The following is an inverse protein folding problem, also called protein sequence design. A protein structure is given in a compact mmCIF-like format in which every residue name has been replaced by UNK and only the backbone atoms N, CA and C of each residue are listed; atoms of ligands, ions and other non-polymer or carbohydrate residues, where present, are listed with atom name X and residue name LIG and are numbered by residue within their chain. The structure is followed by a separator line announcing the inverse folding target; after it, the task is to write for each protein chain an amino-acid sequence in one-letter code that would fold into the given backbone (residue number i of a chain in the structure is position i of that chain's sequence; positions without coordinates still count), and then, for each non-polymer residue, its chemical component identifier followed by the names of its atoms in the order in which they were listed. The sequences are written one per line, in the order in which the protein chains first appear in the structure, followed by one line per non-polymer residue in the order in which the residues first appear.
data_IF_663285823891
#
_entry.id   IF_663285823891
#
_cell.length_a   1.000
_cell.length_b   1.000
_cell.length_c   1.000
_cell.angle_alpha   90.00
_cell.angle_beta   90.00
_cell.angle_gamma   90.00
#
_symmetry.space_group_name_H-M   'P 1'
#
loop_
_entity.id
_entity.type
_entity.pdbx_description
1 polymer ?
#
# COMPACT_ATOMS: atom_id res chain seq x y z
N UNK A 1 -32.79 23.70 5.40
CA UNK A 1 -33.33 23.16 3.86
C UNK A 1 -31.78 23.14 3.20
N UNK A 2 -32.16 21.98 2.30
CA UNK A 2 -31.69 21.42 0.84
C UNK A 2 -30.13 21.51 1.07
N UNK A 3 -29.34 20.39 0.54
CA UNK A 3 -29.70 19.52 0.18
C UNK A 3 -28.84 18.06 0.34
N UNK A 4 -29.03 16.64 0.37
CA UNK A 4 -28.40 16.05 0.39
C UNK A 4 -27.73 15.81 -0.75
N UNK A 5 -26.21 15.25 -1.25
CA UNK A 5 -25.89 14.83 -2.21
C UNK A 5 -24.76 13.56 -1.96
N UNK A 6 -25.53 12.14 -2.40
CA UNK A 6 -25.21 10.86 -2.18
C UNK A 6 -23.83 10.17 -3.13
N UNK A 7 -22.66 10.22 -3.00
CA UNK A 7 -22.20 9.91 -3.55
C UNK A 7 -20.27 9.97 -3.58
N UNK A 8 -20.04 9.92 -1.78
CA UNK A 8 -18.49 9.43 -1.40
C UNK A 8 -19.15 8.88 -0.03
N UNK A 9 -18.47 7.85 0.05
CA UNK A 9 -18.52 7.06 1.47
C UNK A 9 -17.79 8.10 1.90
N UNK A 10 -18.15 8.73 3.24
CA UNK A 10 -16.84 9.53 4.22
C UNK A 10 -15.76 8.18 4.61
N UNK A 11 -14.41 8.43 3.57
CA UNK A 11 -13.45 7.84 3.75
C UNK A 11 -12.78 8.13 5.04
N UNK A 12 -13.38 7.45 5.90
CA UNK A 12 -12.77 7.50 6.90
C UNK A 12 -11.38 7.32 7.13
N UNK A 13 -10.41 8.17 7.78
CA UNK A 13 -9.28 8.45 7.87
C UNK A 13 -9.01 7.47 9.42
N UNK A 14 -9.75 6.64 9.09
CA UNK A 14 -8.83 5.66 10.36
C UNK A 14 -7.41 5.93 10.37
N UNK A 15 -6.60 6.36 10.91
CA UNK A 15 -5.35 6.16 10.83
C UNK A 15 -4.65 5.55 9.93
N UNK A 16 -4.35 6.14 8.76
CA UNK A 16 -3.62 5.17 7.81
C UNK A 16 -2.04 4.24 8.05
N UNK A 17 -2.65 2.55 7.85
CA UNK A 17 -1.55 2.72 8.68
C UNK A 17 -0.03 2.59 8.05
N UNK A 18 0.58 2.47 8.67
CA UNK A 18 1.94 2.58 8.36
C UNK A 18 2.15 2.15 6.91
N UNK A 19 1.96 0.66 6.46
CA UNK A 19 1.87 0.27 5.44
C UNK A 19 1.12 1.48 4.04
N UNK A 20 0.49 1.83 4.36
CA UNK A 20 -0.32 2.50 3.41
C UNK A 20 0.05 3.71 2.97
N UNK A 21 0.77 4.57 4.08
CA UNK A 21 1.54 5.31 4.18
C UNK A 21 2.88 5.05 3.10
N UNK A 22 3.73 4.37 3.60
CA UNK A 22 4.69 3.41 2.51
C UNK A 22 4.51 3.02 1.15
N UNK A 23 3.16 2.44 0.90
CA UNK A 23 2.28 2.03 -0.34
C UNK A 23 2.23 3.50 -1.57
N UNK A 24 1.75 4.77 -0.99
CA UNK A 24 1.91 5.94 -1.87
C UNK A 24 2.80 6.39 -1.86
N UNK A 25 4.12 6.62 -1.04
CA UNK A 25 5.40 6.42 -1.30
C UNK A 25 5.59 6.05 -2.56
N UNK A 26 5.93 4.60 -2.24
CA UNK A 26 6.67 3.37 -3.25
C UNK A 26 6.19 3.80 -4.79
N UNK A 27 4.50 4.09 -4.68
CA UNK A 27 4.01 4.73 -6.30
C UNK A 27 4.14 6.20 -6.70
N UNK A 28 4.66 7.08 -6.00
CA UNK A 28 5.38 8.14 -6.57
C UNK A 28 6.72 7.84 -7.27
N UNK A 29 7.23 7.47 -6.08
CA UNK A 29 8.91 7.46 -6.27
C UNK A 29 8.74 6.39 -7.66
N UNK A 30 8.32 5.60 -8.17
CA UNK A 30 8.38 4.60 -8.97
C UNK A 30 7.50 5.42 -10.54
N UNK A 31 6.40 6.01 -10.18
CA UNK A 31 5.95 7.28 -11.29
C UNK A 31 7.27 8.05 -11.98
N UNK A 32 7.55 8.82 -10.86
CA UNK A 32 9.20 9.32 -11.22
C UNK A 32 9.92 8.30 -11.90
N UNK A 33 10.24 7.26 -11.34
CA UNK A 33 11.46 6.45 -11.89
C UNK A 33 10.89 6.19 -13.55
N UNK A 34 9.92 5.90 -13.63
CA UNK A 34 8.83 5.86 -14.95
C UNK A 34 9.21 6.67 -16.08
N UNK A 35 9.04 8.08 -15.54
CA UNK A 35 9.11 9.04 -16.58
C UNK A 35 10.72 9.20 -16.93
N UNK A 36 11.42 9.11 -15.62
CA UNK A 36 13.13 9.45 -15.88
C UNK A 36 13.89 8.08 -16.98
N UNK A 37 13.03 7.15 -17.03
CA UNK A 37 13.66 6.20 -17.70
C UNK A 37 12.83 6.41 -19.36
N UNK A 38 11.65 7.16 -19.09
CA UNK A 38 11.33 7.20 -20.82
C UNK A 38 12.13 8.70 -21.32
N UNK A 39 13.24 9.05 -20.97
CA UNK A 39 13.82 10.12 -21.41
C UNK A 39 15.27 9.71 -21.25
N UNK A 40 15.76 8.79 -20.64
CA UNK A 40 16.57 8.15 -21.06
C UNK A 40 17.02 6.99 -21.91
N UNK A 41 18.58 7.22 -22.73
CA UNK A 41 18.41 6.62 -23.57
C UNK A 41 19.05 4.93 -23.49
N UNK A 42 18.07 4.04 -24.30
CA UNK A 42 17.63 2.78 -23.91
C UNK A 42 18.87 2.00 -23.69
N UNK A 43 20.35 2.34 -24.32
CA UNK A 43 21.35 1.10 -24.35
C UNK A 43 22.44 1.96 -23.43
N UNK A 44 22.23 2.90 -22.73
CA UNK A 44 22.50 3.59 -21.69
C UNK A 44 22.89 2.71 -20.25
N UNK A 45 23.90 2.72 -19.39
CA UNK A 45 23.81 2.09 -17.55
C UNK A 45 22.72 2.93 -17.22
N UNK A 46 21.98 3.89 -17.26
CA UNK A 46 21.21 4.64 -16.65
C UNK A 46 20.06 4.23 -16.73
N UNK A 47 19.67 3.84 -18.04
CA UNK A 47 18.34 2.98 -18.40
C UNK A 47 18.05 1.80 -17.56
N UNK A 48 19.51 1.28 -17.62
CA UNK A 48 19.46 -0.43 -17.06
C UNK A 48 19.01 0.05 -15.47
N UNK A 49 19.77 0.76 -14.89
CA UNK A 49 19.52 1.25 -13.48
C UNK A 49 18.54 1.51 -13.22
N UNK A 50 17.69 2.41 -13.74
CA UNK A 50 16.13 2.76 -13.99
C UNK A 50 15.58 1.36 -13.54
N UNK A 51 15.58 0.52 -14.98
CA UNK A 51 14.90 -0.63 -15.04
C UNK A 51 14.72 -1.54 -13.65
N UNK A 52 16.22 -1.36 -13.43
CA UNK A 52 16.42 -2.45 -11.81
C UNK A 52 15.76 -1.50 -10.75
N UNK A 53 16.06 -0.02 -10.42
CA UNK A 53 14.97 0.10 -9.69
C UNK A 53 13.52 0.35 -9.83
N UNK A 54 12.95 0.76 -11.10
CA UNK A 54 11.36 0.31 -11.10
C UNK A 54 11.06 -1.18 -10.33
N UNK A 55 11.99 -2.04 -10.99
CA UNK A 55 11.46 -3.75 -10.63
C UNK A 55 11.53 -3.80 -8.94
N UNK A 56 12.89 -3.43 -8.64
CA UNK A 56 12.59 -3.22 -6.80
C UNK A 56 11.82 -2.70 -6.46
N UNK A 57 11.07 -1.06 -6.64
CA UNK A 57 9.77 -0.70 -6.29
C UNK A 57 8.89 -1.44 -6.20
N UNK A 58 8.72 -2.27 -7.76
CA UNK A 58 7.45 -2.97 -7.86
C UNK A 58 7.14 -4.47 -6.74
N UNK A 59 8.60 -4.79 -6.58
CA UNK A 59 8.53 -5.79 -5.21
C UNK A 59 8.39 -5.41 -4.10
N UNK A 60 8.59 -3.98 -3.99
CA UNK A 60 8.42 -3.66 -2.38
C UNK A 60 6.96 -3.17 -1.97
N UNK A 61 6.42 -2.51 -3.44
CA UNK A 61 4.71 -2.55 -3.19
C UNK A 61 4.01 -3.76 -3.31
N UNK A 62 4.10 -5.08 -3.47
CA UNK A 62 3.68 -6.32 -3.48
C UNK A 62 4.02 -6.47 -2.00
N UNK A 63 5.20 -6.80 -1.51
CA UNK A 63 5.61 -6.58 -0.09
C UNK A 63 4.84 -5.55 1.02
N UNK A 64 4.15 -4.86 0.56
CA UNK A 64 3.73 -3.59 1.41
C UNK A 64 2.09 -3.77 1.47
N UNK A 65 1.56 -4.39 0.21
CA UNK A 65 0.48 -4.48 -0.07
C UNK A 65 0.01 -5.74 1.03
N UNK A 66 0.64 -6.70 0.82
CA UNK A 66 0.82 -7.61 1.79
C UNK A 66 0.53 -7.83 2.76
N UNK A 67 1.60 -7.07 3.89
CA UNK A 67 1.49 -6.26 4.96
C UNK A 67 0.26 -5.48 5.26
N UNK A 68 -0.78 -4.67 4.67
CA UNK A 68 -1.62 -4.09 5.06
C UNK A 68 -2.56 -4.86 5.32
N UNK A 69 -2.76 -6.43 3.99
CA UNK A 69 -4.16 -7.46 4.34
C UNK A 69 -3.87 -8.10 5.38
N UNK A 70 -2.69 -8.11 5.85
CA UNK A 70 -2.18 -9.00 7.04
C UNK A 70 -2.79 -7.88 8.26
N UNK A 71 -2.55 -6.23 8.66
CA UNK A 71 -2.81 -5.57 9.59
C UNK A 71 -4.59 -5.58 9.58
N UNK A 72 -5.36 -5.67 8.09
CA UNK A 72 -6.44 -5.29 8.24
C UNK A 72 -7.57 -7.17 8.33
N UNK A 73 -6.74 -7.87 7.81
CA UNK A 73 -7.01 -9.79 8.41
C UNK A 73 -6.80 -9.15 10.34
N UNK A 74 -6.13 -8.76 10.47
CA UNK A 74 -6.42 -9.00 12.32
C UNK A 74 -6.84 -8.09 12.74
N UNK A 75 -6.97 -6.85 12.07
CA UNK A 75 -8.08 -6.08 12.97
C UNK A 75 -9.22 -6.59 12.43
N UNK A 76 -9.43 -7.29 11.57
CA UNK A 76 -10.92 -7.73 11.31
C UNK A 76 -11.54 -8.70 12.51
N UNK A 77 -10.20 -9.61 13.04
CA UNK A 77 -10.33 -10.89 13.75
C UNK A 77 -10.38 -9.94 15.52
N UNK A 78 -9.88 -8.99 15.62
CA UNK A 78 -9.95 -8.52 16.73
C UNK A 78 -11.30 -7.90 17.33
N UNK A 79 -11.94 -7.54 16.00
CA UNK A 79 -13.07 -7.01 16.25
C UNK A 79 -14.70 -7.94 16.54
N UNK A 80 -14.20 -9.06 16.41
CA UNK A 80 -15.08 -10.35 16.45
C UNK A 80 -15.35 -10.97 17.70
N UNK A 81 -14.65 -10.02 18.53
CA UNK A 81 -15.01 -10.52 20.66
C UNK A 81 -14.38 -11.98 20.56
N UNK A 82 -13.57 -13.06 19.58
CA UNK A 82 -13.82 -14.18 19.45
C UNK A 82 -13.62 -14.52 21.27
N UNK A 83 -14.34 -15.86 21.48
CA UNK A 83 -13.82 -16.53 22.87
C UNK A 83 -11.89 -16.71 22.81
N UNK A 84 -11.48 -16.81 23.34
CA UNK A 84 -10.12 -16.97 24.12
C UNK A 84 -9.95 -18.48 23.53
N UNK A 85 -10.62 -19.24 23.88
CA UNK A 85 -10.42 -20.27 23.36
C UNK A 85 -10.53 -20.62 21.63
N UNK A 86 -10.59 -19.20 20.97
CA UNK A 86 -10.22 -19.72 19.13
C UNK A 86 -9.14 -19.09 19.58
N UNK A 87 -8.93 -18.25 19.88
CA UNK A 87 -7.72 -17.26 19.35
C UNK A 87 -6.60 -17.44 19.87
N UNK A 88 -6.24 -18.52 20.81
CA UNK A 88 -5.20 -19.56 21.04
C UNK A 88 -4.43 -18.71 22.01
N UNK A 89 -4.53 -17.46 22.79
CA UNK A 89 -3.95 -17.07 23.69
C UNK A 89 -4.50 -17.72 24.81
N UNK A 90 -3.38 -18.57 25.36
CA UNK A 90 -3.76 -19.19 26.65
C UNK A 90 -3.00 -18.41 27.69
N UNK A 91 -4.16 -18.26 28.45
CA UNK A 91 -3.83 -17.59 29.79
C UNK A 91 -2.72 -17.70 30.63
#
# INVERSE_FOLDING_TARGET
MYEEREGGRPVMKTDAGLANIAIEQILEMSADAHIERRLTFPDSPDFQRLSGTITAYGKVLTLLVALQEREEFYAMIAQLNLPASVTGLAH
#
